data_IF_119090879780
#
_entry.id   IF_119090879780
#
_cell.length_a   1.000
_cell.length_b   1.000
_cell.length_c   1.000
_cell.angle_alpha   90.00
_cell.angle_beta   90.00
_cell.angle_gamma   90.00
#
_symmetry.space_group_name_H-M   'P 1'
#
loop_
_entity.id
_entity.type
_entity.pdbx_description
1 polymer ?
#
# COMPACT_ATOMS: atom_id res chain seq x y z
N UNK A 1 -20.51 -3.85 -21.68
CA UNK A 1 -19.50 -3.33 -22.42
C UNK A 1 -19.81 -4.24 -23.78
N UNK A 2 -19.81 -6.02 -23.88
CA UNK A 2 -19.67 -6.51 -24.97
C UNK A 2 -21.19 -6.79 -25.09
N UNK A 3 -21.96 -6.73 -24.38
CA UNK A 3 -23.62 -6.70 -25.15
C UNK A 3 -24.47 -5.19 -25.79
N UNK A 4 -23.41 -3.63 -25.49
CA UNK A 4 -23.23 -2.46 -26.27
C UNK A 4 -23.09 -2.43 -27.18
N UNK A 5 -21.88 -3.35 -27.87
CA UNK A 5 -21.14 -3.10 -28.95
C UNK A 5 -20.07 -2.34 -28.59
N UNK A 6 -19.88 -1.71 -27.48
CA UNK A 6 -18.74 -0.63 -27.40
C UNK A 6 -16.98 -0.86 -26.90
N UNK A 7 -17.00 -2.51 -27.06
CA UNK A 7 -15.43 -2.43 -26.80
C UNK A 7 -14.62 -2.41 -28.44
N UNK A 8 -13.70 -2.17 -27.65
CA UNK A 8 -12.53 -1.90 -28.54
C UNK A 8 -11.74 -3.01 -29.10
N UNK A 9 -12.08 -3.86 -29.64
CA UNK A 9 -11.54 -5.31 -30.11
C UNK A 9 -9.98 -4.99 -30.95
N UNK A 10 -9.81 -3.87 -31.23
CA UNK A 10 -8.71 -3.23 -32.37
C UNK A 10 -7.77 -3.35 -31.01
N UNK A 11 -7.84 -2.89 -30.36
CA UNK A 11 -7.23 -2.58 -28.97
C UNK A 11 -6.93 -4.20 -28.78
N UNK A 12 -7.85 -4.86 -27.94
CA UNK A 12 -7.72 -6.18 -27.26
C UNK A 12 -6.56 -6.78 -27.90
N UNK A 13 -6.86 -7.06 -29.17
CA UNK A 13 -6.29 -7.82 -30.19
C UNK A 13 -4.70 -7.66 -30.75
N UNK A 14 -4.76 -6.05 -30.19
CA UNK A 14 -3.33 -5.87 -30.93
C UNK A 14 -2.23 -5.92 -29.37
N UNK A 15 -2.85 -5.26 -28.45
CA UNK A 15 -1.85 -4.92 -27.05
C UNK A 15 -2.35 -6.12 -25.61
N UNK A 16 -3.71 -6.71 -26.02
CA UNK A 16 -3.95 -7.02 -24.96
C UNK A 16 -3.78 -9.28 -24.93
N UNK A 17 -3.76 -9.86 -24.05
CA UNK A 17 -3.69 -11.55 -23.80
C UNK A 17 -4.47 -11.89 -22.70
N UNK A 18 -5.17 -12.68 -22.58
CA UNK A 18 -6.22 -13.39 -21.81
C UNK A 18 -7.81 -13.22 -22.16
N UNK A 19 -8.11 -12.42 -23.38
CA UNK A 19 -9.42 -11.42 -23.14
C UNK A 19 -10.08 -12.45 -24.01
N UNK A 20 -9.54 -13.01 -25.29
CA UNK A 20 -10.37 -14.44 -25.82
C UNK A 20 -9.83 -15.52 -25.59
N UNK A 21 -10.03 -16.42 -26.61
CA UNK A 21 -9.67 -17.41 -27.16
C UNK A 21 -8.42 -17.83 -28.13
N UNK A 22 -8.01 -16.79 -28.42
CA UNK A 22 -7.69 -16.39 -30.07
C UNK A 22 -6.45 -15.59 -29.49
N UNK A 23 -5.96 -15.29 -28.52
CA UNK A 23 -5.37 -14.29 -27.48
C UNK A 23 -4.78 -14.86 -26.31
N UNK A 24 -4.82 -16.00 -25.79
CA UNK A 24 -4.54 -16.29 -24.60
C UNK A 24 -2.67 -16.72 -24.79
N UNK A 25 -2.07 -16.26 -23.39
CA UNK A 25 -1.00 -16.95 -23.53
C UNK A 25 -0.30 -18.05 -23.63
N UNK A 26 0.72 -18.13 -24.43
CA UNK A 26 1.24 -20.06 -25.01
C UNK A 26 1.41 -20.68 -23.23
N UNK A 27 1.81 -19.84 -22.49
CA UNK A 27 2.00 -20.97 -20.89
C UNK A 27 0.94 -21.20 -20.24
N UNK A 28 -0.44 -20.34 -20.62
CA UNK A 28 -1.58 -20.30 -19.54
C UNK A 28 -1.70 -21.73 -19.53
N UNK A 29 -1.81 -21.72 -17.68
CA UNK A 29 -2.44 -23.06 -17.28
C UNK A 29 -3.67 -23.51 -17.80
N UNK A 30 -4.30 -22.53 -17.91
CA UNK A 30 -6.12 -22.98 -17.95
C UNK A 30 -6.14 -22.10 -19.13
N UNK A 31 -6.82 -22.93 -19.98
CA UNK A 31 -7.57 -21.95 -21.23
C UNK A 31 -8.75 -21.28 -21.01
N UNK A 32 -8.75 -20.74 -19.71
CA UNK A 32 -10.11 -20.05 -19.61
C UNK A 32 -9.65 -18.30 -19.89
N UNK A 33 -10.46 -17.86 -20.33
CA UNK A 33 -10.13 -16.49 -20.98
C UNK A 33 -11.63 -15.29 -19.86
N UNK A 34 -11.04 -14.23 -20.26
CA UNK A 34 -11.82 -13.30 -19.71
C UNK A 34 -13.23 -13.18 -20.35
N UNK A 35 -13.17 -13.50 -21.41
CA UNK A 35 -14.63 -13.05 -22.27
C UNK A 35 -15.65 -14.40 -22.35
N UNK A 36 -14.93 -15.68 -22.15
CA UNK A 36 -15.91 -16.57 -21.74
C UNK A 36 -16.09 -16.71 -20.73
N UNK A 37 -15.51 -16.17 -19.41
CA UNK A 37 -16.05 -16.09 -18.30
C UNK A 37 -17.21 -15.51 -18.24
N UNK A 38 -17.02 -13.70 -18.57
CA UNK A 38 -18.17 -13.19 -18.89
C UNK A 38 -19.48 -13.34 -19.20
N UNK A 39 -19.25 -14.24 -20.82
CA UNK A 39 -20.27 -15.14 -21.36
C UNK A 39 -20.85 -16.12 -20.69
N UNK A 40 -20.50 -16.15 -19.31
CA UNK A 40 -20.80 -17.63 -19.00
C UNK A 40 -20.35 -18.82 -18.75
N UNK A 41 -19.52 -19.25 -20.08
CA UNK A 41 -19.06 -20.32 -20.84
C UNK A 41 -18.37 -21.62 -19.53
N UNK A 42 -18.06 -21.04 -18.30
CA UNK A 42 -17.24 -21.80 -17.55
C UNK A 42 -18.24 -22.16 -16.68
N UNK A 43 -19.14 -21.61 -16.23
CA UNK A 43 -20.11 -21.47 -15.09
C UNK A 43 -21.54 -21.22 -15.56
N UNK A 44 -21.87 -21.31 -16.31
CA UNK A 44 -23.41 -21.14 -17.31
C UNK A 44 -24.19 -19.88 -16.74
N UNK A 45 -23.16 -19.37 -15.80
CA UNK A 45 -23.58 -17.83 -15.81
C UNK A 45 -23.37 -16.38 -16.55
N UNK A 46 -23.97 -15.71 -17.73
CA UNK A 46 -23.15 -14.74 -18.43
C UNK A 46 -23.23 -13.66 -17.14
N UNK A 47 -21.96 -12.80 -16.70
CA UNK A 47 -22.08 -11.47 -16.13
C UNK A 47 -22.45 -10.23 -16.65
N UNK A 48 -24.08 -10.22 -16.38
CA UNK A 48 -24.53 -9.25 -17.42
C UNK A 48 -25.06 -8.02 -15.99
N UNK A 49 -25.61 -6.70 -16.55
CA UNK A 49 -26.12 -5.52 -15.51
C UNK A 49 -26.86 -6.42 -14.78
N UNK A 50 -27.89 -6.96 -14.39
CA UNK A 50 -28.59 -7.78 -14.12
C UNK A 50 -28.02 -8.91 -12.54
N UNK A 51 -27.12 -9.49 -13.28
CA UNK A 51 -26.45 -9.98 -12.56
C UNK A 51 -25.36 -9.29 -11.26
N UNK A 52 -25.06 -8.32 -12.15
CA UNK A 52 -24.26 -7.52 -11.13
C UNK A 52 -24.92 -6.88 -10.29
N UNK A 53 -26.32 -5.99 -10.55
CA UNK A 53 -27.32 -5.63 -10.02
C UNK A 53 -27.47 -6.31 -8.39
N UNK A 54 -27.61 -7.54 -8.70
CA UNK A 54 -28.03 -8.40 -7.41
C UNK A 54 -26.71 -9.06 -6.55
N UNK A 55 -26.13 -8.40 -7.19
CA UNK A 55 -24.85 -8.81 -6.20
C UNK A 55 -24.13 -7.15 -5.47
N UNK A 56 -24.36 -6.36 -6.07
CA UNK A 56 -23.26 -5.24 -5.64
C UNK A 56 -24.49 -3.99 -5.27
N UNK A 57 -25.93 -4.55 -5.18
CA UNK A 57 -27.17 -3.54 -4.90
C UNK A 57 -27.11 -2.11 -6.13
N UNK A 58 -26.49 -2.13 -7.02
CA UNK A 58 -26.51 -0.49 -7.69
C UNK A 58 -27.28 -1.06 -8.83
N UNK A 59 -28.24 0.07 -9.21
CA UNK A 59 -29.18 -0.07 -10.52
C UNK A 59 -29.04 -0.64 -11.30
N UNK A 60 -29.37 -1.72 -12.28
CA UNK A 60 -29.12 -2.46 -13.81
C UNK A 60 -29.23 -1.23 -14.10
N UNK A 61 -29.89 -0.19 -14.82
CA UNK A 61 -29.77 1.13 -15.75
C UNK A 61 -28.30 1.93 -15.41
N UNK A 62 -27.83 1.74 -14.05
CA UNK A 62 -26.90 2.96 -13.59
C UNK A 62 -25.61 1.81 -14.18
N UNK A 63 -25.35 0.70 -14.03
CA UNK A 63 -24.10 -0.27 -14.35
C UNK A 63 -24.31 -0.56 -15.75
N UNK A 64 -25.15 -0.52 -16.89
CA UNK A 64 -25.74 -0.69 -18.17
C UNK A 64 -25.07 1.16 -18.60
N UNK A 65 -25.60 2.21 -17.67
CA UNK A 65 -25.32 3.57 -18.16
C UNK A 65 -23.56 3.63 -18.14
N UNK A 66 -22.90 2.87 -16.91
CA UNK A 66 -21.29 3.34 -16.95
C UNK A 66 -20.86 2.73 -17.69
N UNK A 67 -21.50 1.60 -18.17
CA UNK A 67 -20.89 0.61 -19.21
C UNK A 67 -20.13 1.16 -20.33
N UNK A 68 -21.71 1.39 -20.80
CA UNK A 68 -21.74 2.38 -22.14
C UNK A 68 -20.67 3.55 -22.39
N UNK A 69 -20.89 4.45 -21.03
CA UNK A 69 -19.77 5.44 -20.62
C UNK A 69 -18.24 5.63 -20.62
N UNK A 70 -17.86 4.27 -20.32
CA UNK A 70 -16.37 4.19 -20.35
C UNK A 70 -16.53 3.37 -21.72
N UNK A 71 -17.26 2.84 -22.44
CA UNK A 71 -16.79 2.43 -23.61
C UNK A 71 -16.08 3.28 -25.19
N UNK A 72 -15.40 2.40 -26.21
CA UNK A 72 -14.62 3.13 -27.10
C UNK A 72 -14.65 4.33 -27.72
N UNK A 73 -16.33 4.90 -27.84
CA UNK A 73 -16.74 5.87 -28.81
C UNK A 73 -15.97 6.91 -27.44
N UNK A 74 -15.95 7.22 -26.73
CA UNK A 74 -16.00 8.24 -25.26
C UNK A 74 -14.15 7.85 -24.86
N UNK A 75 -13.61 9.67 -24.77
CA UNK A 75 -12.45 9.79 -24.06
C UNK A 75 -12.66 10.16 -22.74
N UNK A 76 -11.93 8.43 -22.31
CA UNK A 76 -12.09 8.12 -20.61
C UNK A 76 -10.50 8.26 -20.11
N UNK A 77 -10.92 9.06 -19.02
CA UNK A 77 -9.63 8.96 -18.03
C UNK A 77 -10.24 8.26 -16.04
N UNK A 78 -9.91 6.76 -16.10
CA UNK A 78 -10.63 6.13 -15.33
C UNK A 78 -9.08 5.80 -14.10
N UNK A 79 -9.58 6.58 -13.32
CA UNK A 79 -8.75 6.59 -11.66
C UNK A 79 -9.44 6.13 -10.58
N UNK A 80 -8.20 5.25 -9.62
CA UNK A 80 -8.88 4.94 -8.52
C UNK A 80 -7.81 5.48 -7.32
N UNK A 81 -9.04 5.16 -6.26
CA UNK A 81 -7.97 6.07 -5.06
C UNK A 81 -6.70 4.63 -4.84
N UNK A 82 -5.91 5.22 -3.76
CA UNK A 82 -4.73 4.66 -3.48
C UNK A 82 -5.01 3.68 -2.49
N UNK A 83 -6.57 3.63 -1.50
CA UNK A 83 -7.43 3.17 -0.92
C UNK A 83 -7.09 1.70 -0.79
N UNK A 84 -7.53 1.14 -2.02
CA UNK A 84 -7.29 -0.35 -2.50
C UNK A 84 -6.47 -1.04 -1.95
N UNK A 85 -5.41 -0.27 -2.04
CA UNK A 85 -3.72 -1.34 -1.58
C UNK A 85 -3.97 -1.20 0.03
N UNK A 86 -4.97 -0.69 0.79
CA UNK A 86 -5.31 -0.92 1.90
C UNK A 86 -5.75 -1.51 2.40
N UNK A 87 -7.19 -2.54 1.45
CA UNK A 87 -8.08 -3.22 2.34
C UNK A 87 -7.70 -4.87 1.64
N UNK A 88 -8.72 -5.57 2.55
CA UNK A 88 -7.99 -6.94 2.48
C UNK A 88 -8.78 -7.11 1.13
N UNK A 89 -8.28 -8.07 0.39
CA UNK A 89 -8.71 -8.68 -0.95
C UNK A 89 -9.08 -8.39 -1.90
N UNK A 90 -8.95 -6.67 -2.02
CA UNK A 90 -8.93 -5.74 -3.04
C UNK A 90 -7.92 -5.69 -3.98
N UNK A 91 -6.96 -7.27 -4.68
CA UNK A 91 -5.69 -7.23 -5.33
C UNK A 91 -6.39 -6.84 -6.37
N UNK A 92 -7.67 -7.82 -7.21
CA UNK A 92 -8.60 -7.70 -8.01
C UNK A 92 -8.80 -6.44 -8.68
N UNK A 93 -9.23 -5.27 -7.69
CA UNK A 93 -10.07 -4.21 -7.97
C UNK A 93 -8.88 -3.14 -9.18
N UNK A 94 -7.86 -2.74 -8.81
CA UNK A 94 -7.10 -2.61 -9.59
C UNK A 94 -6.86 -3.02 -10.94
N UNK A 95 -6.86 -4.19 -11.07
CA UNK A 95 -6.94 -5.22 -12.22
C UNK A 95 -7.95 -4.99 -12.99
N UNK A 96 -8.88 -5.27 -12.62
CA UNK A 96 -10.19 -5.21 -13.47
C UNK A 96 -10.56 -3.17 -13.57
N UNK A 97 -10.13 -2.42 -12.97
CA UNK A 97 -10.14 -1.07 -13.62
C UNK A 97 -9.39 -1.01 -15.33
N UNK A 98 -7.95 -1.53 -15.13
CA UNK A 98 -6.95 -1.89 -16.11
C UNK A 98 -8.12 -2.56 -17.45
N UNK A 99 -8.39 -3.56 -16.61
CA UNK A 99 -9.03 -4.93 -17.85
C UNK A 99 -10.60 -3.91 -18.46
N UNK A 100 -11.14 -2.96 -17.82
CA UNK A 100 -12.28 -2.13 -17.80
C UNK A 100 -11.61 -1.46 -19.22
N UNK A 101 -10.69 -0.41 -18.75
CA UNK A 101 -9.97 0.38 -19.74
C UNK A 101 -9.20 0.45 -20.62
N UNK A 102 -9.13 -1.31 -21.03
CA UNK A 102 -8.64 -2.13 -21.86
C UNK A 102 -9.59 -2.27 -23.14
N UNK A 103 -10.66 -2.86 -22.45
CA UNK A 103 -11.80 -3.05 -23.65
C UNK A 103 -12.79 -1.60 -23.99
N UNK A 104 -12.45 -0.65 -22.92
CA UNK A 104 -12.38 0.66 -24.10
C UNK A 104 -11.48 1.22 -24.78
N UNK A 105 -9.91 0.51 -25.06
CA UNK A 105 -9.04 1.47 -25.36
C UNK A 105 -8.48 2.74 -25.17
N UNK A 106 -8.51 2.43 -23.60
CA UNK A 106 -8.32 3.88 -22.97
C UNK A 106 -6.57 4.02 -22.74
N UNK A 107 -6.03 3.19 -23.50
CA UNK A 107 -4.54 2.98 -23.06
C UNK A 107 -3.74 3.68 -23.95
N UNK A 108 -2.70 4.53 -23.96
CA UNK A 108 -1.58 5.18 -24.62
C UNK A 108 -2.05 5.84 -25.91
N UNK A 109 -3.43 6.67 -25.41
CA UNK A 109 -3.42 7.78 -26.35
C UNK A 109 -4.25 8.83 -25.62
N UNK A 110 -3.57 10.16 -26.43
CA UNK A 110 -3.38 10.94 -25.86
C UNK A 110 -5.28 11.69 -24.87
N UNK A 111 -5.62 12.32 -23.69
CA UNK A 111 -6.54 12.39 -22.45
C UNK A 111 -7.40 11.50 -22.48
N UNK A 112 -6.55 9.73 -22.42
CA UNK A 112 -7.16 8.56 -22.22
C UNK A 112 -6.25 8.52 -21.00
N UNK A 113 -6.90 7.42 -20.16
CA UNK A 113 -6.07 7.06 -19.07
C UNK A 113 -6.66 6.14 -18.24
N UNK A 114 -5.89 4.98 -17.92
CA UNK A 114 -6.78 4.04 -16.64
C UNK A 114 -5.52 3.78 -15.62
N UNK A 115 -5.51 3.86 -14.24
CA UNK A 115 -4.80 3.43 -13.25
C UNK A 115 -4.94 3.99 -11.96
N UNK A 116 -4.24 3.96 -10.83
CA UNK A 116 -4.61 4.23 -10.04
C UNK A 116 -2.93 5.15 -9.62
N UNK A 117 -3.48 5.80 -8.10
CA UNK A 117 -2.73 6.65 -7.62
C UNK A 117 -2.13 7.65 -8.30
N UNK A 118 -2.83 8.06 -9.53
CA UNK A 118 -1.74 8.88 -10.17
C UNK A 118 -0.79 10.48 -9.66
N UNK A 119 -1.80 10.87 -8.61
CA UNK A 119 -0.93 11.76 -7.07
C UNK A 119 -0.12 11.00 -6.52
N UNK A 120 0.57 10.19 -6.41
CA UNK A 120 1.76 9.48 -5.75
C UNK A 120 2.25 8.80 -6.67
N UNK A 121 2.12 8.82 -7.95
CA UNK A 121 3.34 8.37 -8.71
C UNK A 121 2.99 9.09 -10.13
N UNK A 122 2.64 10.40 -10.16
CA UNK A 122 3.03 11.03 -11.36
C UNK A 122 4.53 11.47 -10.90
N UNK A 123 5.53 10.47 -11.23
CA UNK A 123 6.92 10.70 -11.49
C UNK A 123 7.27 11.72 -12.35
N UNK A 124 8.16 12.54 -11.84
CA UNK A 124 8.64 13.59 -12.68
C UNK A 124 10.00 12.99 -13.08
N UNK A 125 9.81 13.23 -14.30
CA UNK A 125 11.05 12.41 -15.31
C UNK A 125 12.28 13.26 -15.72
N UNK A 126 12.48 14.44 -14.10
CA UNK A 126 13.28 14.82 -14.05
C UNK A 126 15.01 14.53 -13.13
N UNK A 127 16.23 14.77 -13.23
CA UNK A 127 17.14 14.17 -12.54
C UNK A 127 17.16 14.10 -11.25
N UNK A 128 17.11 12.78 -10.42
CA UNK A 128 17.64 12.27 -8.88
C UNK A 128 18.02 13.51 -8.37
N UNK A 129 17.61 14.27 -7.52
CA UNK A 129 18.21 15.31 -6.85
C UNK A 129 18.73 14.29 -4.98
N UNK A 130 17.92 14.05 -4.66
CA UNK A 130 17.67 12.77 -3.91
C UNK A 130 16.75 11.78 -3.77
N UNK A 131 17.64 10.37 -3.24
CA UNK A 131 16.70 9.27 -2.69
C UNK A 131 15.51 9.69 -1.42
N UNK A 132 14.38 8.63 -2.38
CA UNK A 132 13.57 8.56 -0.57
C UNK A 132 14.44 7.53 0.29
N UNK A 133 14.40 8.52 1.34
CA UNK A 133 14.68 7.73 2.36
C UNK A 133 16.74 7.42 2.39
N UNK A 134 16.87 8.60 1.68
CA UNK A 134 18.39 8.78 1.77
C UNK A 134 18.28 9.85 2.65
N UNK A 135 19.27 9.63 3.62
CA UNK A 135 19.73 10.47 4.50
C UNK A 135 20.87 11.23 4.72
N UNK A 136 21.68 10.69 3.89
CA UNK A 136 23.25 11.41 3.53
C UNK A 136 24.11 10.28 4.96
N UNK A 137 23.53 9.83 5.29
CA UNK A 137 24.40 8.37 6.64
C UNK A 137 24.07 6.60 6.08
N UNK A 138 25.24 6.56 6.13
CA UNK A 138 25.66 5.00 5.86
C UNK A 138 24.61 4.30 6.49
N UNK A 139 23.44 3.29 6.14
CA UNK A 139 22.43 3.16 6.45
C UNK A 139 23.45 1.29 7.45
N UNK A 140 22.83 1.18 9.26
CA UNK A 140 23.69 0.26 9.67
C UNK A 140 22.84 -1.27 9.39
N UNK A 141 23.26 -1.85 8.76
CA UNK A 141 23.13 -3.02 8.52
C UNK A 141 22.01 -3.91 9.50
N UNK A 142 20.62 -3.85 9.05
CA UNK A 142 19.73 -4.97 9.84
C UNK A 142 20.57 -6.80 10.20
N UNK A 143 20.32 -7.28 11.34
CA UNK A 143 21.17 -8.34 11.06
C UNK A 143 20.05 -9.14 10.73
N UNK A 144 18.55 -8.72 11.01
CA UNK A 144 17.59 -9.52 10.75
C UNK A 144 16.84 -9.10 9.21
N UNK A 145 17.09 -10.51 8.15
CA UNK A 145 16.32 -9.75 7.00
C UNK A 145 14.49 -10.20 6.72
N UNK A 146 14.07 -11.14 7.68
CA UNK A 146 12.98 -11.24 8.15
C UNK A 146 12.00 -9.98 8.42
N UNK A 147 10.66 -9.88 7.49
CA UNK A 147 9.46 -8.98 8.11
C UNK A 147 8.34 -9.45 8.35
N UNK A 148 7.66 -9.16 9.19
CA UNK A 148 6.24 -9.48 9.12
C UNK A 148 5.36 -8.39 8.20
N UNK A 149 4.78 -8.91 7.25
CA UNK A 149 3.48 -8.49 6.61
C UNK A 149 2.77 -6.91 7.67
N UNK A 150 2.52 -6.20 7.20
CA UNK A 150 1.92 -5.31 8.15
C UNK A 150 0.41 -5.67 8.40
N UNK A 151 -0.24 -5.73 7.50
CA UNK A 151 -1.42 -6.54 7.58
C UNK A 151 -1.64 -7.78 8.84
N UNK A 152 -0.89 -8.05 8.57
CA UNK A 152 -0.58 -9.90 9.04
C UNK A 152 0.14 -9.38 10.73
N UNK A 153 0.86 -8.48 10.91
CA UNK A 153 1.47 -8.32 12.30
C UNK A 153 0.35 -8.95 13.09
N UNK A 154 -0.57 -8.61 13.93
CA UNK A 154 -1.46 -8.87 15.20
C UNK A 154 -1.98 -10.17 15.06
N UNK A 155 -2.11 -10.76 14.19
CA UNK A 155 -2.25 -12.19 13.83
C UNK A 155 -0.64 -13.19 14.21
N UNK A 156 -0.08 -12.75 13.25
CA UNK A 156 1.51 -13.54 13.65
C UNK A 156 2.04 -13.19 14.94
N UNK A 157 1.67 -11.99 15.98
CA UNK A 157 1.56 -11.96 17.14
C UNK A 157 0.74 -13.11 18.18
N UNK A 158 -0.30 -12.99 17.98
CA UNK A 158 -0.84 -14.00 18.49
C UNK A 158 -0.63 -15.53 18.27
N UNK A 159 -0.59 -16.34 16.97
CA UNK A 159 -0.16 -17.38 17.01
C UNK A 159 1.57 -17.25 17.11
N UNK A 160 1.78 -17.02 17.31
CA UNK A 160 3.42 -16.99 17.78
C UNK A 160 4.66 -17.09 16.60
N UNK A 161 3.89 -16.93 15.06
CA UNK A 161 4.39 -17.53 13.88
C UNK A 161 4.02 -16.50 12.71
N UNK A 162 4.64 -16.53 11.91
CA UNK A 162 4.36 -14.86 10.48
C UNK A 162 4.49 -16.34 9.31
N UNK A 163 4.16 -16.06 8.09
CA UNK A 163 4.74 -16.26 7.20
C UNK A 163 5.93 -15.50 6.13
N UNK A 164 7.13 -15.58 6.15
CA UNK A 164 8.17 -14.88 5.54
C UNK A 164 7.79 -14.06 4.10
N UNK A 165 6.93 -14.92 3.51
CA UNK A 165 7.05 -14.83 1.89
C UNK A 165 5.76 -13.44 2.04
N UNK A 166 5.86 -13.16 3.09
CA UNK A 166 4.94 -11.81 2.92
C UNK A 166 3.06 -12.22 2.56
N UNK A 167 2.81 -13.07 1.82
CA UNK A 167 1.70 -13.65 1.29
C UNK A 167 0.94 -14.46 1.84
N UNK A 168 0.10 -13.60 2.61
CA UNK A 168 -1.24 -14.44 3.45
C UNK A 168 -1.91 -15.42 3.12
N UNK A 169 -2.57 -15.13 1.60
CA UNK A 169 -4.11 -15.68 1.23
C UNK A 169 -4.22 -16.55 0.32
N UNK A 170 -2.83 -17.12 -0.12
CA UNK A 170 -3.08 -17.98 -1.66
C UNK A 170 -2.42 -19.64 -1.36
N UNK A 171 -3.02 -19.96 -0.81
CA UNK A 171 -2.66 -21.82 -0.80
C UNK A 171 -2.51 -22.55 -2.36
N UNK A 172 -2.36 -21.64 -3.23
CA UNK A 172 -2.33 -21.84 -4.63
C UNK A 172 -1.06 -21.67 -5.32
N UNK A 173 -0.49 -20.43 -4.57
CA UNK A 173 0.59 -19.89 -5.45
C UNK A 173 1.78 -19.97 -4.66
N UNK A 174 2.29 -19.83 -3.66
CA UNK A 174 3.28 -20.05 -2.55
C UNK A 174 3.90 -21.20 -1.63
N UNK A 175 4.90 -21.71 -1.95
CA UNK A 175 5.69 -22.46 -1.04
C UNK A 175 4.94 -21.39 0.33
N UNK A 176 4.42 -21.92 1.86
CA UNK A 176 4.50 -20.84 2.92
C UNK A 176 5.96 -21.57 3.26
N UNK A 177 6.10 -20.07 3.89
CA UNK A 177 7.57 -19.97 4.63
C UNK A 177 7.42 -19.53 5.78
N UNK A 178 6.58 -21.05 6.73
CA UNK A 178 5.99 -20.50 8.31
C UNK A 178 7.41 -20.41 8.71
N UNK A 179 7.66 -19.25 9.62
CA UNK A 179 8.52 -19.06 10.55
C UNK A 179 7.90 -18.48 12.09
N UNK A 180 8.85 -19.07 13.18
CA UNK A 180 8.19 -19.34 14.68
C UNK A 180 8.95 -17.59 14.84
N UNK A 181 8.26 -16.76 15.82
CA UNK A 181 8.20 -15.79 16.41
C UNK A 181 7.50 -15.64 17.58
N UNK A 182 8.27 -15.42 18.91
CA UNK A 182 8.52 -14.69 19.92
C UNK A 182 8.79 -13.36 20.14
N UNK A 183 7.77 -12.62 19.75
CA UNK A 183 7.79 -11.49 20.05
C UNK A 183 7.61 -10.86 21.00
N UNK A 184 8.48 -10.08 22.07
CA UNK A 184 8.04 -9.56 23.39
C UNK A 184 8.55 -8.13 23.66
N UNK A 185 8.46 -7.33 22.64
CA UNK A 185 8.90 -5.76 22.47
C UNK A 185 8.16 -5.13 21.48
N UNK A 186 7.09 -4.02 21.41
CA UNK A 186 6.85 -3.52 20.24
C UNK A 186 7.03 -1.90 20.54
N UNK A 187 8.03 -1.43 19.28
CA UNK A 187 8.12 -0.14 19.24
C UNK A 187 7.13 0.53 18.05
N UNK A 188 6.64 1.59 18.59
CA UNK A 188 6.14 2.53 17.21
C UNK A 188 5.99 3.74 17.40
N UNK A 189 5.82 3.84 16.34
CA UNK A 189 6.94 5.42 15.78
C UNK A 189 5.59 6.19 14.84
N UNK A 190 5.11 7.03 15.49
CA UNK A 190 4.26 8.04 14.25
C UNK A 190 2.90 7.42 14.22
N UNK A 191 2.53 6.51 13.66
CA UNK A 191 1.44 6.14 13.21
C UNK A 191 0.94 5.44 14.47
N UNK A 192 -0.33 5.38 14.07
CA UNK A 192 -1.65 4.56 15.33
C UNK A 192 -1.63 3.39 14.17
N UNK A 193 -1.19 1.95 14.34
CA UNK A 193 -1.26 0.89 13.74
C UNK A 193 -2.72 0.06 14.36
N UNK A 194 -3.06 0.88 15.31
CA UNK A 194 -4.34 -0.22 15.89
C UNK A 194 -5.72 0.53 14.90
N UNK A 195 -5.47 1.99 14.59
CA UNK A 195 -6.69 2.16 14.16
C UNK A 195 -6.11 2.06 12.33
N UNK A 196 -4.81 1.78 11.59
CA UNK A 196 -4.82 1.58 10.55
C UNK A 196 -4.51 0.12 9.56
N UNK A 197 -4.78 -0.77 10.68
CA UNK A 197 -4.54 -2.12 10.29
C UNK A 197 -5.95 -3.02 9.91
N UNK A 198 -5.70 -4.33 9.82
CA UNK A 198 -7.06 -4.82 9.81
C UNK A 198 -7.58 -5.26 11.51
N UNK A 199 -8.75 -5.18 11.68
CA UNK A 199 -9.40 -5.68 12.86
C UNK A 199 -8.37 -5.23 14.18
N UNK A 200 -8.87 -3.90 14.99
CA UNK A 200 -8.64 -3.38 16.19
C UNK A 200 -9.08 -3.89 16.91
N UNK A 201 -9.73 -5.15 17.29
CA UNK A 201 -9.69 -5.63 18.54
C UNK A 201 -8.32 -6.78 18.71
N UNK A 202 -8.37 -7.62 17.56
CA UNK A 202 -7.21 -8.76 17.42
C UNK A 202 -6.16 -7.49 17.22
N UNK A 203 -5.77 -6.64 17.00
CA UNK A 203 -4.84 -5.50 17.83
C UNK A 203 -4.40 -5.31 19.21
N UNK A 204 -5.50 -5.17 19.97
CA UNK A 204 -5.35 -4.86 21.36
C UNK A 204 -4.97 -6.17 22.15
N UNK A 205 -5.69 -7.54 21.58
CA UNK A 205 -5.29 -8.38 22.49
C UNK A 205 -3.73 -8.85 21.93
N UNK A 206 -3.36 -8.77 20.61
CA UNK A 206 -1.95 -8.87 20.35
C UNK A 206 -0.76 -7.62 21.29
N UNK A 207 -1.27 -6.84 21.30
CA UNK A 207 -0.80 -5.56 21.76
C UNK A 207 -0.29 -6.36 23.75
N UNK A 208 -1.65 -6.67 24.10
CA UNK A 208 -1.85 -7.13 25.27
C UNK A 208 -1.41 -8.28 25.76
N UNK A 209 -0.28 -9.19 25.06
CA UNK A 209 0.26 -9.94 25.30
C UNK A 209 2.08 -9.77 25.19
N UNK A 210 2.34 -8.53 24.40
CA UNK A 210 3.37 -8.18 24.92
C UNK A 210 4.07 -7.86 26.08
N UNK A 211 5.53 -8.06 26.17
CA UNK A 211 6.13 -8.14 27.84
C UNK A 211 6.70 -6.46 27.78
N UNK A 212 6.29 -5.52 26.92
CA UNK A 212 6.74 -4.14 27.06
C UNK A 212 6.83 -3.92 25.03
N UNK A 213 5.68 -2.32 25.26
CA UNK A 213 5.37 -1.42 24.33
C UNK A 213 5.66 -0.15 24.58
N UNK A 214 6.24 0.22 23.65
CA UNK A 214 6.58 2.06 23.49
C UNK A 214 5.85 2.38 22.50
N UNK A 215 5.81 3.78 22.36
CA UNK A 215 5.01 4.98 21.30
C UNK A 215 5.25 5.78 21.51
N UNK A 216 6.20 6.21 20.06
CA UNK A 216 6.48 7.77 19.73
C UNK A 216 5.39 8.55 19.52
N UNK A 217 4.71 9.50 19.69
CA UNK A 217 3.69 10.12 19.42
C UNK A 217 3.54 11.73 19.37
N UNK A 218 2.89 12.23 18.40
CA UNK A 218 2.90 13.88 19.01
C UNK A 218 1.45 13.83 20.08
N UNK A 219 0.68 13.12 19.60
CA UNK A 219 -0.44 13.04 19.95
C UNK A 219 -0.93 11.65 21.33
N UNK A 220 -1.64 11.73 22.48
CA UNK A 220 -2.38 10.60 22.83
C UNK A 220 -3.41 9.68 22.07
N UNK A 221 -3.19 9.38 20.76
CA UNK A 221 -3.88 8.08 20.18
C UNK A 221 -4.40 7.03 20.68
N UNK A 222 -4.80 6.46 19.70
CA UNK A 222 -5.48 4.80 20.52
C UNK A 222 -4.26 4.16 20.92
N UNK A 223 -3.07 4.14 19.76
CA UNK A 223 -1.97 3.21 20.29
C UNK A 223 -1.15 3.48 21.28
N UNK A 224 -1.17 5.06 21.74
CA UNK A 224 -0.47 5.49 23.15
C UNK A 224 -1.17 4.94 24.34
N UNK A 225 -2.72 4.90 23.84
CA UNK A 225 -3.35 4.29 25.01
C UNK A 225 -3.16 2.98 25.49
N UNK A 226 -2.44 2.02 24.66
CA UNK A 226 -1.65 0.88 25.09
C UNK A 226 -0.37 0.36 25.34
N UNK A 227 0.32 1.46 25.28
CA UNK A 227 1.66 1.49 25.50
C UNK A 227 1.94 1.82 26.62
N UNK A 228 2.86 1.34 27.18
CA UNK A 228 3.71 0.80 28.44
C UNK A 228 4.27 2.73 28.69
N UNK A 229 4.77 2.91 27.83
CA UNK A 229 5.57 3.85 27.42
C UNK A 229 5.14 4.83 26.16
N UNK A 230 4.87 6.01 26.85
CA UNK A 230 4.72 7.00 25.36
C UNK A 230 5.92 8.21 25.63
N UNK A 231 6.59 8.38 24.31
CA UNK A 231 7.54 9.23 24.17
C UNK A 231 7.07 10.47 23.03
N UNK A 232 7.09 11.73 23.89
CA UNK A 232 6.70 12.78 23.03
C UNK A 232 7.58 13.07 22.11
N UNK A 233 7.39 13.22 20.78
CA UNK A 233 8.30 13.27 19.80
C UNK A 233 7.73 15.07 18.74
N UNK A 234 8.92 15.88 18.82
CA UNK A 234 8.58 17.05 18.07
C UNK A 234 8.02 17.34 16.56
N UNK A 235 7.41 18.40 16.12
CA UNK A 235 6.56 18.69 15.17
C UNK A 235 7.75 18.94 14.46
N UNK A 236 7.28 19.13 12.71
CA UNK A 236 8.58 19.79 11.90
C UNK A 236 8.51 21.67 12.54
N UNK A 237 7.16 22.50 13.37
CA UNK A 237 7.66 23.51 13.80
C UNK A 237 8.56 23.22 14.33
N UNK A 238 8.99 22.73 15.71
CA UNK A 238 9.84 22.21 16.65
C UNK A 238 11.25 22.32 16.28
N UNK A 239 11.33 21.72 15.26
CA UNK A 239 12.97 21.15 14.54
C UNK A 239 13.20 21.83 13.21
N UNK A 240 14.61 21.30 13.32
CA UNK A 240 14.97 21.82 11.59
C UNK A 240 14.99 20.25 11.07
N UNK A 241 14.90 20.21 9.61
CA UNK A 241 14.41 18.75 9.27
C UNK A 241 14.55 19.45 7.44
N UNK A 242 14.50 18.31 6.97
CA UNK A 242 14.00 18.29 5.33
C UNK A 242 13.71 16.68 4.87
N UNK A 243 13.31 16.30 4.08
CA UNK A 243 13.01 15.39 2.68
C UNK A 243 12.84 15.75 1.32
N UNK A 244 13.34 14.70 0.52
CA UNK A 244 13.02 14.94 -0.79
C UNK A 244 11.34 14.73 -1.05
N UNK A 245 10.78 15.53 -2.07
CA UNK A 245 9.45 15.84 -1.88
C UNK A 245 8.95 14.25 -2.49
N UNK A 246 7.70 14.40 -1.93
CA UNK A 246 6.32 13.52 -1.30
C UNK A 246 6.77 12.34 -2.90
N UNK A 247 6.97 11.15 -1.93
CA UNK A 247 6.97 9.84 -2.69
C UNK A 247 7.67 9.83 -4.37
N UNK A 248 8.23 10.78 -4.98
CA UNK A 248 8.91 10.68 -6.64
C UNK A 248 8.97 12.10 -6.75
N UNK A 249 8.83 13.18 -6.42
CA UNK A 249 8.99 14.38 -7.09
C UNK A 249 10.58 14.63 -6.49
N UNK A 250 11.66 13.59 -7.22
CA UNK A 250 13.07 13.23 -7.01
C UNK A 250 13.62 14.58 -7.53
N UNK A 251 13.29 16.03 -8.28
CA UNK A 251 13.76 17.17 -8.28
C UNK A 251 13.21 17.82 -7.17
N UNK A 252 12.52 17.47 -6.36
CA UNK A 252 12.21 18.65 -5.32
C UNK A 252 12.92 18.32 -3.76
N UNK A 253 13.40 18.90 -3.32
CA UNK A 253 13.75 18.56 -1.97
C UNK A 253 13.36 20.05 -0.61
N UNK A 254 12.19 19.56 0.00
CA UNK A 254 11.60 20.51 1.34
C UNK A 254 12.83 20.54 2.44
N UNK A 255 12.91 21.53 2.75
CA UNK A 255 14.14 21.98 3.97
C UNK A 255 13.42 22.96 4.74
N UNK A 256 13.25 22.25 5.78
CA UNK A 256 12.39 23.27 6.99
C UNK A 256 13.34 23.70 8.29
N UNK A 257 12.94 24.60 8.79
CA UNK A 257 13.76 25.67 9.79
C UNK A 257 12.61 25.47 10.97
N UNK A 258 13.74 25.13 12.36
CA UNK A 258 12.20 25.25 13.78
C UNK A 258 12.25 26.76 13.88
N UNK A 259 10.72 26.67 14.50
CA UNK A 259 9.82 27.86 14.11
C UNK A 259 9.50 28.56 15.58
N UNK A 260 9.43 27.20 16.29
CA UNK A 260 8.84 27.17 17.73
C UNK A 260 10.34 26.21 18.56
N UNK A 261 10.16 26.88 19.43
CA UNK A 261 10.99 25.77 20.78
C UNK A 261 10.26 23.95 20.95
N UNK A 262 11.02 23.02 21.41
CA UNK A 262 9.65 21.82 21.11
C UNK A 262 8.86 22.03 22.87
N UNK A 263 7.87 21.44 22.62
CA UNK A 263 6.62 21.70 23.89
C UNK A 263 7.10 20.45 25.22
N UNK A 264 6.68 20.78 26.10
CA UNK A 264 7.02 20.32 27.15
C UNK A 264 8.52 19.15 27.18
N UNK A 265 8.61 18.28 27.20
CA UNK A 265 9.51 17.17 27.09
C UNK A 265 9.71 16.41 26.03
N UNK A 266 9.05 16.83 24.61
CA UNK A 266 9.52 16.58 23.35
C UNK A 266 10.43 16.55 22.63
N UNK A 267 10.81 15.24 22.07
CA UNK A 267 12.45 15.56 21.60
C UNK A 267 11.91 14.77 20.38
N UNK A 268 13.34 15.00 19.61
CA UNK A 268 13.43 14.90 18.21
C UNK A 268 13.05 12.83 18.45
N UNK A 269 13.22 12.10 16.92
CA UNK A 269 13.19 10.73 16.81
C UNK A 269 14.85 10.43 16.88
N UNK A 270 15.39 11.35 16.14
CA UNK A 270 16.97 11.49 16.45
C UNK A 270 17.55 11.25 18.10
N UNK A 271 17.26 11.96 18.48
CA UNK A 271 17.65 12.89 20.33
C UNK A 271 17.07 11.40 20.84
N UNK A 272 15.84 10.76 20.89
CA UNK A 272 15.33 9.50 21.63
C UNK A 272 16.32 8.14 21.34
N UNK A 273 16.67 8.12 19.81
CA UNK A 273 17.02 6.84 19.34
C UNK A 273 19.16 7.56 20.05
N UNK A 274 18.92 8.36 20.07
CA UNK A 274 21.08 8.74 20.61
C UNK A 274 20.51 8.78 22.21
N UNK A 275 19.82 8.96 22.59
CA UNK A 275 19.68 8.67 24.06
C UNK A 275 19.63 7.27 24.68
N UNK A 276 18.69 6.47 23.95
CA UNK A 276 18.74 5.11 23.86
C UNK A 276 19.86 4.43 23.52
N UNK A 277 20.24 4.41 22.47
CA UNK A 277 21.53 3.77 22.33
C UNK A 277 22.74 4.09 23.36
N UNK A 278 22.58 5.55 23.58
CA UNK A 278 23.94 5.49 25.08
C UNK A 278 23.72 4.99 25.84
N UNK A 279 21.97 4.08 26.73
CA UNK A 279 21.94 3.73 27.45
C UNK A 279 21.50 2.14 27.00
N UNK A 280 21.55 1.68 26.11
CA UNK A 280 22.27 0.01 25.75
C UNK A 280 23.80 -0.09 25.75
N UNK A 281 24.61 0.80 25.68
CA UNK A 281 25.70 0.59 25.93
C UNK A 281 26.58 0.60 24.68
N UNK A 282 25.98 1.17 24.12
CA UNK A 282 26.06 1.77 22.49
C UNK A 282 26.93 3.35 22.22
N UNK A 283 27.64 3.47 20.98
CA UNK A 283 28.24 4.72 20.71
C UNK A 283 27.38 4.88 19.96
N UNK A 284 26.36 6.54 20.33
CA UNK A 284 25.59 6.73 18.97
C UNK A 284 26.17 7.43 17.95
N UNK A 285 27.45 8.06 18.07
CA UNK A 285 28.24 8.34 17.33
C UNK A 285 28.40 7.04 15.82
N UNK A 286 28.40 5.72 16.43
CA UNK A 286 28.48 5.12 15.27
C UNK A 286 27.16 4.49 14.53
N UNK A 287 25.99 5.63 15.18
CA UNK A 287 24.78 4.80 14.22
C UNK A 287 24.43 6.16 13.67
N UNK A 288 24.67 7.54 14.37
CA UNK A 288 24.71 8.53 13.90
C UNK A 288 25.81 9.03 14.08
N UNK A 289 26.74 9.65 12.99
CA UNK A 289 27.81 10.68 13.01
C UNK A 289 27.56 11.40 12.62
N UNK A 290 26.21 12.32 12.51
CA UNK A 290 25.81 14.03 12.24
C UNK A 290 24.97 14.33 13.24
N UNK A 291 25.14 15.50 13.76
CA UNK A 291 23.58 16.02 14.00
C UNK A 291 22.58 16.26 13.39
N UNK A 292 21.29 16.52 14.01
CA UNK A 292 20.13 16.91 12.63
C UNK A 292 20.37 18.40 11.82
N UNK A 293 21.23 19.35 12.45
CA UNK A 293 21.52 20.25 12.07
C UNK A 293 22.27 20.53 10.57
N UNK A 294 23.59 19.08 10.87
CA UNK A 294 24.43 18.95 9.86
C UNK A 294 23.78 17.86 8.47
#
# INVERSE_FOLDING_TARGET
>A
MIQQDVVDYDFLDTYCVGFDGDHMPDDAALNENFKGYLMGEYDGVPKTAAWASAICGAPEDDIAWFAGTVGKDHKVMMLHNYALARCASADNVPQLFMTVGAMGGHMGKSGHAVGGAYKTFAGTHGPTLAAFGDTGVEAVKNPIAECISAPLLWQSILDGSFNSTGMAYSDKFNAQDIKQADIKYLSFEGKSRVQNTPSSVTAIEAIRKMDFVTCSSHFFNAQAKYADIVLPITTEWERVGGFPGHQRSRETVIVYTQVTEPLFEAKTDQEIGTLLAEKLGMDPAEIWPISEKQ
#
